data_IF_166760963181
#
_entry.id   IF_166760963181
#
_cell.length_a   1.000
_cell.length_b   1.000
_cell.length_c   1.000
_cell.angle_alpha   90.00
_cell.angle_beta   90.00
_cell.angle_gamma   90.00
#
_symmetry.space_group_name_H-M   'P 1'
#
loop_
_entity.id
_entity.type
_entity.pdbx_description
1 polymer ?
#
# COMPACT_ATOMS: atom_id res chain seq x y z
N UNK A 1 7.60 6.00 6.82
CA UNK A 1 8.46 4.65 6.92
C UNK A 1 7.02 3.74 7.23
N UNK A 2 7.08 2.91 6.95
CA UNK A 2 6.34 1.70 7.12
C UNK A 2 6.43 0.36 7.00
N UNK A 3 6.01 -0.57 7.49
CA UNK A 3 6.65 -2.01 8.18
C UNK A 3 6.05 -3.10 7.38
N UNK A 4 6.66 -4.01 6.71
CA UNK A 4 5.40 -5.12 5.75
C UNK A 4 5.47 -5.76 7.16
N UNK A 5 4.26 -6.64 6.74
CA UNK A 5 3.37 -7.63 7.32
C UNK A 5 3.45 -8.93 6.72
N UNK A 6 4.46 -9.37 6.50
CA UNK A 6 5.08 -10.77 5.94
C UNK A 6 4.69 -12.20 6.35
N UNK A 7 4.43 -11.93 7.76
CA UNK A 7 3.95 -12.83 8.66
C UNK A 7 2.42 -13.19 7.97
N UNK A 8 1.39 -11.98 7.70
CA UNK A 8 0.03 -12.25 7.59
C UNK A 8 -0.67 -12.27 6.50
N UNK A 9 0.80 -12.05 4.93
CA UNK A 9 0.54 -11.74 3.40
C UNK A 9 2.07 -12.45 2.70
N UNK A 10 2.50 -13.11 3.29
CA UNK A 10 3.87 -13.49 2.75
C UNK A 10 3.89 -13.18 1.61
N UNK A 11 2.98 -13.73 0.74
CA UNK A 11 2.97 -13.68 -0.85
C UNK A 11 2.93 -11.79 -1.22
N UNK A 12 2.37 -11.12 -0.81
CA UNK A 12 1.98 -10.19 -0.95
C UNK A 12 3.41 -9.20 -1.07
N UNK A 13 3.74 -9.37 0.30
CA UNK A 13 4.82 -8.68 1.01
C UNK A 13 6.20 -9.05 0.30
N UNK A 14 6.15 -10.26 -0.66
CA UNK A 14 7.31 -10.98 -1.13
C UNK A 14 7.50 -10.18 -2.45
N UNK A 15 6.41 -9.62 -3.14
CA UNK A 15 6.10 -8.97 -4.16
C UNK A 15 6.47 -7.76 -4.04
N UNK A 16 5.47 -7.30 -2.97
CA UNK A 16 6.31 -5.31 -3.01
C UNK A 16 7.53 -5.48 -2.57
N UNK A 17 8.34 -6.52 -1.89
CA UNK A 17 9.94 -6.71 -1.54
C UNK A 17 10.47 -6.37 -2.59
N UNK A 18 10.18 -7.08 -3.87
CA UNK A 18 10.98 -7.61 -5.17
C UNK A 18 10.46 -6.12 -5.78
N UNK A 19 9.85 -5.39 -5.85
CA UNK A 19 8.89 -4.35 -6.65
C UNK A 19 9.81 -2.74 -6.03
N UNK A 20 10.06 -3.08 -4.79
CA UNK A 20 11.11 -2.05 -4.18
C UNK A 20 12.07 -2.09 -4.97
N UNK A 21 12.88 -3.49 -4.64
CA UNK A 21 14.36 -3.77 -4.98
C UNK A 21 14.54 -3.34 -6.61
N UNK A 22 13.86 -3.52 -7.17
CA UNK A 22 13.52 -3.49 -8.70
C UNK A 22 13.61 -2.07 -9.60
N UNK A 23 12.99 -1.05 -8.42
CA UNK A 23 13.24 0.09 -8.76
C UNK A 23 11.50 0.69 -8.98
N UNK A 24 10.68 -0.27 -8.98
CA UNK A 24 8.97 0.31 -9.52
C UNK A 24 8.30 1.13 -9.05
N UNK A 25 8.90 1.28 -7.53
CA UNK A 25 8.18 2.56 -6.97
C UNK A 25 9.54 3.70 -7.18
N UNK A 26 10.05 3.89 -7.78
CA UNK A 26 10.95 4.62 -7.74
C UNK A 26 10.63 6.54 -8.41
N UNK A 27 9.72 6.40 -9.42
CA UNK A 27 9.04 7.79 -9.46
C UNK A 27 7.38 7.65 -10.14
N UNK A 28 6.47 8.02 -8.92
CA UNK A 28 4.97 7.60 -8.68
C UNK A 28 4.23 8.83 -8.03
N UNK A 29 3.05 9.54 -8.16
CA UNK A 29 2.52 9.61 -7.90
C UNK A 29 1.02 9.18 -6.65
N UNK A 30 0.55 9.83 -5.50
CA UNK A 30 -0.53 9.76 -5.40
C UNK A 30 -2.02 9.86 -6.17
N UNK A 31 -2.29 9.25 -6.59
CA UNK A 31 -3.02 9.57 -7.83
C UNK A 31 -4.49 9.42 -7.01
N UNK A 32 -4.77 9.32 -5.85
CA UNK A 32 -6.07 9.35 -5.39
C UNK A 32 -6.07 9.53 -3.78
N UNK A 33 -6.73 10.73 -2.99
CA UNK A 33 -6.85 11.07 -1.66
C UNK A 33 -7.99 11.17 -2.00
N UNK A 34 -8.72 10.53 -0.81
CA UNK A 34 -10.27 10.85 -0.23
C UNK A 34 -10.20 11.53 0.99
N UNK A 35 -9.87 12.64 1.92
CA UNK A 35 -9.77 13.34 3.00
C UNK A 35 -10.28 12.45 4.02
N UNK A 36 -10.08 12.25 5.43
CA UNK A 36 -10.55 11.22 5.88
C UNK A 36 -10.66 10.01 5.62
N UNK A 37 -10.00 9.60 4.66
CA UNK A 37 -10.32 7.80 4.62
C UNK A 37 -9.33 7.24 3.93
N UNK A 38 -8.45 7.78 2.73
CA UNK A 38 -7.54 7.22 2.22
C UNK A 38 -6.70 8.12 1.39
N UNK A 39 -5.43 7.90 1.25
CA UNK A 39 -4.13 7.94 0.09
C UNK A 39 -3.82 6.68 -0.35
N UNK A 40 -3.40 6.88 -1.73
CA UNK A 40 -3.91 5.80 -2.73
C UNK A 40 -2.39 6.05 -3.62
N UNK A 41 -1.81 4.76 -3.70
CA UNK A 41 -0.90 5.11 -5.01
C UNK A 41 -0.67 3.74 -5.74
N UNK A 42 0.84 3.41 -6.21
CA UNK A 42 1.36 2.37 -7.04
C UNK A 42 0.84 1.98 -8.48
N UNK A 43 0.12 3.05 -8.71
CA UNK A 43 -0.29 2.80 -10.81
C UNK A 43 0.89 4.05 -11.14
N UNK A 44 2.05 3.18 -11.92
CA UNK A 44 2.67 4.00 -12.61
C UNK A 44 1.94 4.82 -13.46
N UNK A 45 0.79 4.89 -13.38
CA UNK A 45 -0.16 5.52 -14.75
C UNK A 45 -0.82 6.57 -14.48
N UNK A 46 -0.74 6.73 -13.05
CA UNK A 46 -1.46 7.70 -12.21
C UNK A 46 -2.94 7.87 -12.26
N UNK A 47 -3.88 6.73 -13.21
CA UNK A 47 -5.12 6.93 -13.22
C UNK A 47 -5.82 5.84 -13.11
N UNK A 48 -5.57 4.97 -12.03
CA UNK A 48 -6.24 4.12 -10.73
C UNK A 48 -6.39 2.69 -11.71
N UNK A 49 -5.79 2.28 -13.26
CA UNK A 49 -6.34 1.10 -13.88
C UNK A 49 -4.67 0.23 -13.77
N UNK A 50 -3.50 0.77 -13.82
CA UNK A 50 -2.60 0.61 -13.76
C UNK A 50 -1.55 -0.21 -12.45
N UNK A 51 -0.45 -0.96 -13.13
CA UNK A 51 0.22 -1.35 -12.04
C UNK A 51 1.19 -1.98 -12.75
N UNK A 52 1.95 -3.29 -11.53
CA UNK A 52 2.42 -3.96 -11.71
C UNK A 52 2.08 -5.19 -12.68
N UNK A 53 2.55 -5.65 -13.54
CA UNK A 53 2.01 -7.09 -14.81
C UNK A 53 1.83 -8.17 -13.42
N UNK A 54 0.82 -8.38 -13.90
CA UNK A 54 -0.12 -10.01 -13.21
C UNK A 54 -0.73 -9.64 -11.85
N UNK A 55 -1.55 -10.46 -11.88
CA UNK A 55 -2.29 -10.07 -10.24
C UNK A 55 -1.95 -11.16 -8.81
N UNK A 56 -2.26 -10.42 -7.94
CA UNK A 56 -1.80 -11.11 -6.35
C UNK A 56 -3.09 -12.00 -6.07
N UNK A 57 -2.76 -13.22 -5.60
CA UNK A 57 -3.94 -14.05 -4.80
C UNK A 57 -4.10 -13.14 -3.51
N UNK A 58 -5.46 -13.08 -3.07
CA UNK A 58 -5.64 -12.42 -2.08
C UNK A 58 -5.68 -13.18 -0.60
N UNK A 59 -5.10 -12.55 0.58
CA UNK A 59 -4.44 -13.21 1.50
C UNK A 59 -5.43 -12.30 2.28
N UNK A 60 -5.98 -12.73 2.86
CA UNK A 60 -7.31 -12.31 3.65
C UNK A 60 -6.07 -12.60 5.19
N UNK A 61 -6.26 -10.85 5.97
CA UNK A 61 -5.69 -10.88 6.96
C UNK A 61 -6.84 -10.57 8.36
N UNK A 62 -6.45 -10.79 9.24
CA UNK A 62 -7.49 -10.59 10.84
C UNK A 62 -7.13 -9.18 11.52
N UNK A 63 -5.98 -8.39 10.51
CA UNK A 63 -5.48 -7.34 11.22
C UNK A 63 -6.55 -6.02 10.97
N UNK A 64 -6.65 -5.17 12.32
CA UNK A 64 -7.76 -4.20 11.52
C UNK A 64 -7.66 -2.65 11.19
N UNK A 65 -8.36 -2.24 10.23
CA UNK A 65 -7.57 -1.20 9.42
C UNK A 65 -7.97 0.52 10.54
N UNK A 66 -6.65 1.04 10.94
CA UNK A 66 -6.46 2.20 12.07
C UNK A 66 -5.21 3.21 11.11
N UNK A 67 -5.64 4.25 11.95
CA UNK A 67 -4.61 5.33 11.05
C UNK A 67 -3.07 4.86 11.14
N UNK A 68 -2.81 4.84 9.64
CA UNK A 68 -1.22 4.45 8.91
C UNK A 68 -1.59 2.84 8.68
N UNK A 69 -2.51 2.30 8.72
CA UNK A 69 -2.62 0.78 7.92
C UNK A 69 -2.08 1.09 6.71
N UNK A 70 -1.46 0.23 5.99
CA UNK A 70 -1.40 0.22 4.59
C UNK A 70 -1.71 -1.45 4.36
N UNK A 71 -2.96 -0.88 3.24
CA UNK A 71 -3.49 -1.99 2.45
C UNK A 71 -3.74 -2.48 1.08
N UNK A 72 -4.11 -3.36 0.81
CA UNK A 72 -3.34 -3.66 -1.04
C UNK A 72 -4.92 -3.42 -2.03
N UNK A 73 -4.62 -2.50 -2.47
CA UNK A 73 -5.99 -1.69 -3.20
C UNK A 73 -6.77 -3.28 -3.99
N UNK A 74 -7.28 -3.31 -4.15
CA UNK A 74 -8.44 -4.12 -4.81
C UNK A 74 -9.92 -4.08 -6.06
N UNK A 75 -9.84 -4.78 -7.34
CA UNK A 75 -11.13 -4.45 -7.87
C UNK A 75 -12.09 -5.91 -7.71
N UNK A 76 -11.83 -6.60 -7.03
CA UNK A 76 -12.43 -7.81 -6.65
C UNK A 76 -11.34 -8.79 -5.62
N UNK A 77 -11.99 -10.32 -5.80
CA UNK A 77 -10.88 -11.39 -5.32
C UNK A 77 -10.02 -11.47 -6.18
N UNK A 78 -8.95 -11.76 -5.93
CA UNK A 78 -7.60 -12.31 -6.10
C UNK A 78 -7.03 -11.12 -7.26
N UNK A 79 -7.68 -9.99 -7.28
CA UNK A 79 -7.08 -8.71 -8.44
C UNK A 79 -6.13 -7.90 -7.71
N UNK A 80 -5.22 -8.07 -6.35
CA UNK A 80 -4.08 -7.32 -6.17
C UNK A 80 -3.25 -7.50 -7.13
N UNK A 81 -2.52 -6.08 -6.76
CA UNK A 81 -1.37 -5.66 -7.55
C UNK A 81 -0.66 -4.32 -7.01
N UNK A 82 -0.12 -3.77 -7.43
CA UNK A 82 1.13 -2.48 -6.97
C UNK A 82 0.47 -1.57 -6.12
N UNK A 83 -0.79 -1.71 -6.69
CA UNK A 83 -2.01 -0.34 -6.16
C UNK A 83 -1.81 -0.65 -4.20
N UNK A 84 -1.53 0.26 -4.00
CA UNK A 84 -1.90 0.48 -2.00
C UNK A 84 -2.33 1.15 -1.36
N UNK A 85 -3.09 1.41 -0.53
CA UNK A 85 -4.00 2.62 0.21
C UNK A 85 -3.25 2.72 1.52
N UNK A 86 -3.31 4.05 2.28
CA UNK A 86 -3.18 3.91 3.63
C UNK A 86 -4.41 4.70 4.26
N UNK A 87 -4.67 4.43 5.00
CA UNK A 87 -6.37 4.99 6.03
C UNK A 87 -5.20 5.76 6.79
N UNK A 88 -6.17 7.00 6.56
CA UNK A 88 -6.18 8.17 7.92
C UNK A 88 -7.04 7.93 9.21
N UNK A 89 -8.24 6.92 9.37
CA UNK A 89 -8.98 6.17 10.43
C UNK A 89 -9.30 4.95 10.38
N UNK A 90 -9.91 4.64 11.67
CA UNK A 90 -10.50 3.52 11.89
C UNK A 90 -11.41 3.10 10.93
N UNK A 91 -11.23 1.96 10.25
CA UNK A 91 -11.87 1.66 8.88
C UNK A 91 -12.15 0.26 9.04
N UNK A 92 -13.42 -0.38 9.84
CA UNK A 92 -13.58 -1.59 10.13
C UNK A 92 -13.87 -2.24 8.52
N UNK A 93 -14.37 -1.36 8.12
CA UNK A 93 -15.64 -2.29 6.66
C UNK A 93 -14.16 -2.99 5.80
N UNK A 94 -12.73 -2.65 5.41
CA UNK A 94 -12.23 -2.74 5.01
C UNK A 94 -11.30 -3.83 5.77
N UNK A 95 -11.16 -4.55 6.63
CA UNK A 95 -10.97 -5.65 7.33
C UNK A 95 -11.60 -6.99 6.90
N UNK A 96 -10.47 -7.74 6.50
CA UNK A 96 -10.83 -9.18 6.20
C UNK A 96 -11.06 -9.17 4.70
N UNK A 97 -11.24 -7.65 4.05
CA UNK A 97 -11.41 -8.29 2.70
C UNK A 97 -10.42 -8.00 1.14
N UNK A 98 -9.68 -6.12 2.19
CA UNK A 98 -8.66 -5.81 1.58
C UNK A 98 -7.08 -6.63 2.36
N UNK A 99 -6.13 -7.15 2.02
CA UNK A 99 -5.11 -7.59 2.91
C UNK A 99 -4.09 -6.52 3.55
N UNK A 100 -4.06 -6.58 4.50
CA UNK A 100 -3.15 -5.55 5.38
C UNK A 100 -1.51 -5.89 4.66
N UNK A 101 -1.25 -5.45 4.03
CA UNK A 101 0.28 -4.95 3.56
C UNK A 101 1.04 -4.64 4.66
N UNK A 102 1.06 -3.39 5.24
CA UNK A 102 1.65 -2.99 6.23
C UNK A 102 1.04 -2.13 7.46
N UNK A 103 2.16 -1.42 8.04
CA UNK A 103 1.74 -0.08 8.80
C UNK A 103 2.58 0.75 9.03
N UNK A 104 1.92 2.16 9.05
CA UNK A 104 3.27 3.33 9.49
C UNK A 104 3.65 3.46 10.44
N UNK A 105 5.08 3.02 10.66
CA UNK A 105 5.61 3.27 12.01
C UNK A 105 6.32 4.73 12.07
N UNK A 106 6.30 5.46 11.41
CA UNK A 106 7.07 7.26 11.08
C UNK A 106 6.32 7.81 10.50
N UNK A 107 6.05 8.79 10.63
CA UNK A 107 5.58 9.83 9.57
C UNK A 107 3.89 9.78 9.46
N UNK A 108 3.25 9.19 10.11
CA UNK A 108 1.59 9.33 10.10
C UNK A 108 0.99 10.74 10.13
N UNK A 109 1.47 12.02 10.49
CA UNK A 109 1.31 13.39 10.31
C UNK A 109 1.13 13.58 8.99
N UNK A 110 1.61 12.56 8.40
CA UNK A 110 2.58 13.05 6.67
C UNK A 110 1.31 12.76 6.15
N UNK A 111 0.68 11.51 5.97
CA UNK A 111 -0.54 10.71 5.76
C UNK A 111 -1.28 11.41 5.51
N UNK A 112 -1.53 12.01 6.26
CA UNK A 112 -2.47 13.09 6.49
C UNK A 112 -2.61 14.18 6.01
N UNK A 113 -1.21 14.94 5.27
CA UNK A 113 -1.42 15.75 4.37
C UNK A 113 -0.63 15.64 2.98
N UNK A 114 -0.86 14.57 2.58
CA UNK A 114 -0.69 14.16 1.36
C UNK A 114 -1.79 14.69 0.07
N UNK A 115 -1.29 15.17 -0.50
CA UNK A 115 -2.79 16.14 -1.96
C UNK A 115 -2.60 14.86 -2.77
N UNK A 116 -3.69 14.76 -3.95
CA UNK A 116 -3.44 14.30 -5.08
C UNK A 116 -1.76 14.89 -6.00
N UNK A 117 -1.43 14.31 -6.31
CA UNK A 117 0.06 14.34 -7.66
C UNK A 117 0.63 14.53 -6.83
N UNK A 118 0.59 14.42 -5.62
CA UNK A 118 2.13 14.40 -4.53
C UNK A 118 3.00 13.25 -4.89
N UNK A 119 4.44 13.39 -5.08
CA UNK A 119 5.18 12.55 -5.44
C UNK A 119 5.67 11.93 -4.67
N UNK A 120 5.95 10.29 -5.15
CA UNK A 120 6.21 9.01 -3.81
C UNK A 120 7.07 8.27 -4.81
N UNK A 121 8.04 8.44 -3.86
CA UNK A 121 9.50 7.14 -4.18
C UNK A 121 9.28 6.01 -2.95
N UNK A 122 9.22 4.93 -2.87
CA UNK A 122 9.35 3.80 -2.03
C UNK A 122 10.99 3.03 -2.33
N UNK A 123 11.54 3.00 -1.05
CA UNK A 123 12.89 2.54 -1.12
C UNK A 123 12.96 1.85 0.57
N UNK A 124 14.42 0.82 0.07
CA UNK A 124 14.43 -0.40 1.75
C UNK A 124 14.95 1.00 2.54
N UNK A 125 14.77 1.03 3.53
CA UNK A 125 15.56 1.96 4.94
C UNK A 125 16.64 1.42 4.90
N UNK A 126 17.36 2.48 5.57
CA UNK A 126 18.53 2.35 5.74
C UNK A 126 18.87 1.18 7.13
N UNK A 127 19.95 0.38 6.58
CA UNK A 127 20.22 -0.48 7.80
C UNK A 127 19.00 -1.81 7.85
N UNK A 128 18.03 -1.74 6.86
CA UNK A 128 17.21 -2.91 6.67
C UNK A 128 17.76 -3.57 5.51
N UNK A 129 17.77 -5.08 6.09
CA UNK A 129 18.53 -6.17 5.26
C UNK A 129 17.19 -7.42 4.98
N UNK A 130 17.27 -7.22 3.14
CA UNK A 130 16.30 -8.50 3.24
C UNK A 130 16.55 -9.15 2.05
#
# INVERSE_FOLDING_TARGET
>A
VWELQSAWAPLTAHAYLEWVKEGFFGDMVFHRVVPGFVIQAGDPTAVGYGGAPGSLRSEETPIPYTHGTVGLALAGRDTGGSQFFIVHSLEPHLTGIHPVLGHVVEGRRIVDRIQPGDSLRIRLASGQSQ
#
